data_IF_447003080784
#
_entry.id   IF_447003080784
#
_cell.length_a   1.000
_cell.length_b   1.000
_cell.length_c   1.000
_cell.angle_alpha   90.00
_cell.angle_beta   90.00
_cell.angle_gamma   90.00
#
_symmetry.space_group_name_H-M   'P 1'
#
loop_
_entity.id
_entity.type
_entity.pdbx_description
1 polymer ?
#
# COMPACT_ATOMS: atom_id res chain seq x y z
N UNK A 1 16.14 11.21 -23.58
CA UNK A 1 15.28 11.34 -24.16
C UNK A 1 15.90 10.90 -25.69
N UNK A 2 16.78 11.48 -26.15
CA UNK A 2 18.18 11.39 -27.03
C UNK A 2 18.18 10.19 -28.03
N UNK A 3 18.18 9.37 -27.03
CA UNK A 3 18.64 8.01 -27.25
C UNK A 3 17.63 6.79 -27.87
N UNK A 4 16.66 6.84 -27.14
CA UNK A 4 15.16 6.35 -27.86
C UNK A 4 14.10 7.56 -27.76
N UNK A 5 13.11 6.55 -29.13
CA UNK A 5 12.12 7.35 -29.01
C UNK A 5 11.08 7.22 -28.25
N UNK A 6 11.34 7.85 -27.01
CA UNK A 6 10.13 7.80 -25.91
C UNK A 6 8.79 8.81 -26.62
N UNK A 7 7.53 8.08 -26.01
CA UNK A 7 6.78 8.83 -26.90
C UNK A 7 5.81 9.52 -25.31
N UNK A 8 6.10 8.86 -24.62
CA UNK A 8 4.64 8.85 -23.07
C UNK A 8 5.85 8.38 -22.02
N UNK A 9 5.66 9.17 -21.10
CA UNK A 9 6.37 8.31 -19.48
C UNK A 9 4.86 8.08 -18.81
N UNK A 10 5.41 6.34 -18.30
CA UNK A 10 4.19 6.43 -16.97
C UNK A 10 5.39 6.63 -15.63
N UNK A 11 4.25 6.84 -14.63
CA UNK A 11 4.98 7.60 -13.48
C UNK A 11 3.82 6.81 -12.42
N UNK A 12 4.28 6.90 -11.31
CA UNK A 12 3.20 5.29 -9.80
C UNK A 12 3.08 7.09 -9.12
N UNK A 13 4.05 8.35 -9.05
CA UNK A 13 3.25 9.26 -8.30
C UNK A 13 4.23 10.29 -8.76
N UNK A 14 3.95 11.57 -8.47
CA UNK A 14 4.38 12.73 -8.91
C UNK A 14 4.74 13.60 -7.52
N UNK A 15 5.06 13.28 -6.13
CA UNK A 15 5.36 13.40 -4.93
C UNK A 15 6.63 13.65 -4.42
N UNK A 16 7.94 12.62 -4.87
CA UNK A 16 9.19 12.39 -4.52
C UNK A 16 10.10 13.04 -5.15
N UNK A 17 11.17 13.66 -4.97
CA UNK A 17 12.28 14.87 -6.34
C UNK A 17 12.75 13.79 -7.02
N UNK A 18 12.81 12.92 -7.35
CA UNK A 18 13.49 12.22 -8.29
C UNK A 18 12.30 12.14 -9.56
N UNK A 19 10.78 11.81 -9.16
CA UNK A 19 9.93 11.90 -9.78
C UNK A 19 9.02 13.14 -10.35
N UNK A 20 9.78 14.63 -9.67
CA UNK A 20 9.25 16.02 -9.86
C UNK A 20 10.45 16.26 -11.04
N UNK A 21 11.82 16.01 -11.18
CA UNK A 21 12.80 16.02 -12.19
C UNK A 21 12.44 14.90 -12.95
N UNK A 22 12.02 13.74 -12.62
CA UNK A 22 11.76 12.79 -14.28
C UNK A 22 10.42 13.86 -15.11
N UNK A 23 9.53 14.51 -14.22
CA UNK A 23 8.32 14.98 -14.84
C UNK A 23 8.78 16.34 -15.46
N UNK A 24 10.10 17.07 -14.75
CA UNK A 24 10.28 18.29 -15.55
C UNK A 24 10.73 18.25 -16.86
N UNK A 25 11.89 17.44 -16.83
CA UNK A 25 12.64 16.67 -17.57
C UNK A 25 11.85 16.73 -19.07
N UNK A 26 10.98 15.42 -18.43
CA UNK A 26 10.15 15.62 -20.19
C UNK A 26 9.57 16.53 -20.51
N UNK A 27 8.68 17.18 -19.87
CA UNK A 27 8.02 18.20 -20.31
C UNK A 27 8.82 18.96 -20.77
N UNK A 28 10.35 19.54 -20.92
CA UNK A 28 11.40 20.24 -21.48
C UNK A 28 11.28 19.32 -22.66
N UNK A 29 11.05 18.15 -22.80
CA UNK A 29 11.39 17.59 -24.57
C UNK A 29 10.02 17.19 -24.79
N UNK A 30 9.14 17.85 -24.31
CA UNK A 30 7.70 17.74 -24.75
C UNK A 30 6.60 16.69 -24.89
N UNK A 31 7.57 15.63 -23.86
CA UNK A 31 6.79 14.39 -23.58
C UNK A 31 5.92 14.27 -23.12
N UNK A 32 4.71 13.59 -23.15
CA UNK A 32 3.63 12.91 -22.46
C UNK A 32 3.80 12.45 -21.46
N UNK A 33 3.29 12.43 -20.18
CA UNK A 33 3.27 12.36 -18.88
C UNK A 33 1.80 11.88 -18.03
N UNK A 34 1.88 10.35 -17.82
CA UNK A 34 0.44 10.09 -17.20
C UNK A 34 1.29 9.13 -15.71
N UNK A 35 -0.10 9.79 -14.78
CA UNK A 35 0.14 8.78 -13.88
C UNK A 35 -0.52 7.90 -13.31
N UNK A 36 0.09 6.24 -12.96
CA UNK A 36 -0.93 5.61 -12.80
C UNK A 36 -0.82 5.12 -11.01
N UNK A 37 -2.27 5.24 -10.43
CA UNK A 37 -2.28 5.13 -9.27
C UNK A 37 -2.19 3.62 -9.44
N UNK A 38 -1.13 3.64 -8.06
CA UNK A 38 -0.33 2.22 -7.33
C UNK A 38 -0.43 1.64 -6.30
N UNK A 39 -1.63 2.67 -5.16
CA UNK A 39 -2.29 2.36 -4.04
C UNK A 39 -3.22 3.21 -3.89
N UNK A 40 -3.86 2.44 -2.29
CA UNK A 40 -5.17 3.18 -1.81
C UNK A 40 -4.68 4.60 -1.58
N UNK A 41 -5.86 5.81 -1.89
CA UNK A 41 -5.78 6.43 -1.70
C UNK A 41 -6.44 7.09 -0.20
N UNK A 42 -6.09 7.40 0.91
CA UNK A 42 -7.06 7.83 2.15
C UNK A 42 -7.84 8.42 1.63
N UNK A 43 -9.75 8.33 1.79
CA UNK A 43 -10.10 9.29 1.64
C UNK A 43 -10.72 9.71 2.71
N UNK A 44 -10.81 10.87 3.88
CA UNK A 44 -11.06 11.14 5.21
C UNK A 44 -10.63 12.61 5.77
N UNK A 45 -11.76 12.70 6.22
CA UNK A 45 -11.70 14.41 6.35
C UNK A 45 -10.41 14.44 7.41
N UNK A 46 -9.89 14.16 8.19
CA UNK A 46 -8.60 13.82 9.14
C UNK A 46 -7.57 14.24 8.04
N UNK A 47 -7.30 13.47 6.83
CA UNK A 47 -6.37 13.57 6.16
C UNK A 47 -6.90 15.04 5.71
N UNK A 48 -7.54 15.36 4.69
CA UNK A 48 -8.28 16.99 4.51
C UNK A 48 -7.56 18.05 5.29
N UNK A 49 -8.13 17.90 6.63
CA UNK A 49 -7.97 18.55 7.39
C UNK A 49 -6.43 19.06 8.34
N UNK A 50 -5.41 17.85 8.30
CA UNK A 50 -4.00 18.02 8.33
C UNK A 50 -3.52 18.55 7.08
N UNK A 51 -3.91 18.60 5.85
CA UNK A 51 -3.09 19.08 4.77
C UNK A 51 -2.08 18.49 4.38
N UNK A 52 -1.86 17.37 4.80
CA UNK A 52 -0.97 16.01 4.72
C UNK A 52 -1.47 15.06 3.77
N UNK A 53 -1.18 15.49 2.43
CA UNK A 53 -1.36 15.09 0.96
C UNK A 53 -0.69 13.91 0.72
N UNK A 54 -0.72 12.60 1.50
CA UNK A 54 -0.66 11.20 1.45
C UNK A 54 -1.35 10.98 0.30
N UNK A 55 -1.29 11.85 -1.02
CA UNK A 55 -2.39 11.48 -2.16
C UNK A 55 -1.05 11.44 -3.11
N UNK A 56 -1.06 10.56 -4.07
CA UNK A 56 -0.17 10.40 -5.01
C UNK A 56 -0.47 11.93 -6.20
N UNK A 57 -1.15 12.16 -5.63
CA UNK A 57 -1.40 13.72 -6.05
C UNK A 57 -0.90 15.03 -5.29
N UNK A 58 0.12 15.56 -6.00
CA UNK A 58 0.21 16.66 -5.76
C UNK A 58 -0.44 18.11 -6.12
N UNK A 59 -0.79 19.01 -4.94
CA UNK A 59 -1.22 19.79 -4.90
C UNK A 59 -1.51 20.18 -6.46
N UNK A 60 -1.14 20.09 -7.01
CA UNK A 60 -1.03 20.61 -8.46
C UNK A 60 -0.82 19.46 -9.64
N UNK A 61 -1.81 19.05 -10.24
CA UNK A 61 -1.44 17.79 -11.18
C UNK A 61 -0.34 18.50 -12.40
N UNK A 62 0.58 17.66 -12.11
CA UNK A 62 2.12 17.53 -12.94
C UNK A 62 1.91 17.03 -14.56
N UNK A 63 1.49 15.33 -14.05
CA UNK A 63 1.54 14.56 -15.34
C UNK A 63 0.15 15.58 -16.10
N UNK A 64 0.16 14.84 -17.33
CA UNK A 64 -0.82 15.43 -18.45
C UNK A 64 -2.19 14.51 -18.16
N UNK A 65 -2.83 13.19 -17.43
CA UNK A 65 -3.40 12.16 -17.21
C UNK A 65 -2.95 11.93 -16.25
N UNK A 66 -4.00 10.94 -15.41
CA UNK A 66 -3.92 10.19 -14.27
C UNK A 66 -4.59 9.40 -14.52
N UNK A 67 -4.63 8.20 -13.79
CA UNK A 67 -5.06 6.95 -14.37
C UNK A 67 -5.20 6.44 -12.84
N UNK A 68 -6.77 6.38 -12.59
CA UNK A 68 -6.97 5.81 -11.24
C UNK A 68 -8.13 4.82 -11.10
N UNK A 69 -7.87 3.98 -10.02
CA UNK A 69 -9.06 2.96 -9.66
C UNK A 69 -10.24 2.86 -10.41
N UNK A 70 -10.78 3.83 -9.91
CA UNK A 70 -12.26 3.90 -9.69
C UNK A 70 -12.82 5.58 -9.56
N UNK A 71 -14.41 5.68 -9.61
CA UNK A 71 -14.70 6.88 -9.60
C UNK A 71 -14.38 7.76 -7.93
N UNK A 72 -14.62 6.91 -7.19
CA UNK A 72 -14.15 7.19 -6.11
C UNK A 72 -12.92 8.01 -5.70
N UNK A 73 -11.83 7.67 -6.08
CA UNK A 73 -10.79 7.79 -6.44
C UNK A 73 -11.00 9.22 -6.95
N UNK A 74 -11.35 9.61 -8.31
CA UNK A 74 -11.59 10.40 -9.04
C UNK A 74 -12.39 11.51 -8.31
N UNK A 75 -13.64 11.34 -7.80
CA UNK A 75 -14.05 12.18 -6.75
C UNK A 75 -13.22 12.86 -6.27
N UNK A 76 -12.30 12.18 -4.90
CA UNK A 76 -11.37 12.49 -4.05
C UNK A 76 -10.82 13.94 -4.74
N UNK A 77 -10.33 13.24 -5.64
CA UNK A 77 -9.05 14.16 -6.84
C UNK A 77 -10.17 15.36 -7.07
N UNK A 78 -11.09 15.50 -7.57
CA UNK A 78 -11.61 16.55 -8.10
C UNK A 78 -12.18 17.66 -6.76
N UNK A 79 -12.43 17.16 -5.51
CA UNK A 79 -12.23 17.64 -4.11
C UNK A 79 -11.36 18.42 -4.04
N UNK A 80 -9.97 18.18 -4.27
CA UNK A 80 -8.45 19.12 -4.45
C UNK A 80 -8.70 19.70 -5.04
N UNK A 81 -9.64 20.00 -6.28
CA UNK A 81 -9.08 20.96 -7.20
C UNK A 81 -8.79 19.95 -8.85
N UNK A 82 -8.42 19.01 -8.67
CA UNK A 82 -7.76 18.54 -9.86
C UNK A 82 -9.10 18.62 -10.90
N UNK A 83 -8.94 18.85 -11.96
CA UNK A 83 -9.70 18.93 -14.01
C UNK A 83 -10.11 17.51 -13.49
N UNK A 84 -11.38 17.29 -13.79
CA UNK A 84 -11.91 15.84 -13.82
C UNK A 84 -11.83 15.15 -15.52
N UNK A 85 -11.73 15.82 -16.69
CA UNK A 85 -10.81 15.49 -17.12
C UNK A 85 -9.76 15.00 -18.02
N UNK A 86 -8.76 15.48 -17.02
CA UNK A 86 -7.42 14.88 -16.90
C UNK A 86 -7.56 13.43 -15.58
N UNK A 87 -8.89 12.78 -15.19
CA UNK A 87 -8.52 11.87 -14.11
C UNK A 87 -9.53 10.86 -14.89
N UNK A 88 -8.87 9.98 -15.05
CA UNK A 88 -9.57 8.55 -15.91
C UNK A 88 -9.95 7.24 -15.03
N UNK A 89 -10.75 6.86 -15.04
CA UNK A 89 -11.14 5.89 -14.11
C UNK A 89 -11.02 4.39 -14.95
N UNK A 90 -10.17 3.27 -14.51
CA UNK A 90 -10.36 2.14 -15.69
C UNK A 90 -10.23 0.86 -14.79
N UNK A 91 -10.21 1.19 -13.61
CA UNK A 91 -9.88 0.08 -12.49
C UNK A 91 -8.83 -0.48 -12.60
N UNK A 92 -8.43 -1.31 -12.08
CA UNK A 92 -6.91 -1.96 -11.72
C UNK A 92 -7.01 -3.33 -11.99
N UNK A 93 -5.88 -3.21 -13.14
CA UNK A 93 -5.34 -4.91 -13.91
C UNK A 93 -4.91 -5.54 -12.31
N UNK A 94 -3.97 -4.54 -11.51
CA UNK A 94 -3.43 -5.69 -10.35
C UNK A 94 -4.29 -6.44 -9.67
N UNK A 95 -5.81 -6.06 -10.26
CA UNK A 95 -6.56 -6.70 -8.42
C UNK A 95 -7.12 -7.68 -8.89
N UNK A 96 -7.38 -7.72 -10.84
CA UNK A 96 -8.02 -9.04 -11.37
C UNK A 96 -7.65 -10.30 -11.10
N UNK A 97 -6.08 -10.81 -10.53
CA UNK A 97 -6.19 -11.93 -9.84
C UNK A 97 -6.42 -12.29 -8.70
N UNK A 98 -7.11 -10.80 -8.03
CA UNK A 98 -8.14 -11.56 -6.73
C UNK A 98 -9.58 -11.56 -7.38
N UNK A 99 -10.46 -11.02 -8.06
CA UNK A 99 -11.52 -11.64 -8.45
C UNK A 99 -11.49 -12.63 -9.49
N UNK A 100 -10.27 -13.26 -9.85
CA UNK A 100 -10.05 -14.78 -10.55
C UNK A 100 -9.99 -16.12 -9.61
N UNK A 101 -9.41 -15.45 -8.72
CA UNK A 101 -8.86 -16.69 -7.12
C UNK A 101 -10.24 -16.97 -6.09
N UNK A 102 -10.05 -18.16 -6.19
CA UNK A 102 -11.24 -19.35 -5.45
C UNK A 102 -10.55 -19.06 -3.85
N UNK A 103 -11.85 -18.90 -3.10
CA UNK A 103 -11.75 -19.13 -1.83
C UNK A 103 -11.38 -20.57 -1.50
N UNK A 104 -10.20 -21.15 -0.93
CA UNK A 104 -9.62 -21.77 -0.06
C UNK A 104 -10.74 -22.07 1.21
N UNK A 105 -11.20 -22.64 1.83
CA UNK A 105 -11.69 -23.05 3.51
C UNK A 105 -10.27 -23.48 3.92
N UNK A 106 -10.05 -22.41 4.23
CA UNK A 106 -8.46 -23.14 5.67
C UNK A 106 -9.35 -22.56 6.49
N UNK A 107 -9.54 -23.80 8.10
CA UNK A 107 -10.00 -22.98 8.97
C UNK A 107 -9.09 -22.93 9.89
N UNK A 108 -8.45 -21.67 10.33
CA UNK A 108 -8.16 -21.48 11.61
C UNK A 108 -6.76 -20.91 11.19
N UNK A 109 -6.73 -20.25 9.86
CA UNK A 109 -5.63 -19.64 10.06
C UNK A 109 -6.09 -17.86 9.80
N UNK A 110 -4.86 -17.40 11.25
CA UNK A 110 -5.13 -15.61 11.01
C UNK A 110 -3.77 -15.14 10.24
N UNK A 111 -4.14 -14.43 9.66
CA UNK A 111 -3.27 -13.50 8.55
C UNK A 111 -2.79 -12.17 9.23
N UNK A 112 -1.76 -12.10 9.96
CA UNK A 112 -1.55 -10.66 10.28
C UNK A 112 0.12 -9.99 9.01
N UNK A 113 -1.00 -9.25 8.33
CA UNK A 113 -0.11 -8.61 7.00
C UNK A 113 0.58 -7.09 7.63
N UNK A 114 1.73 -7.06 8.14
CA UNK A 114 2.52 -5.96 8.26
C UNK A 114 2.94 -4.82 6.92
N UNK A 115 2.62 -3.74 7.31
CA UNK A 115 3.13 -2.97 6.43
C UNK A 115 4.29 -2.72 7.13
N UNK A 116 4.78 -2.50 7.91
CA UNK A 116 6.13 -2.04 8.87
C UNK A 116 6.03 -0.35 8.94
N UNK A 117 6.85 -0.14 9.50
CA UNK A 117 7.13 1.67 10.05
C UNK A 117 8.45 2.19 9.12
N UNK A 118 8.36 2.60 8.37
CA UNK A 118 9.25 2.83 7.13
C UNK A 118 10.23 4.07 8.36
N UNK A 119 11.74 3.67 8.48
CA UNK A 119 12.50 5.05 8.51
C UNK A 119 12.57 5.80 7.13
N UNK A 120 12.50 5.37 5.80
CA UNK A 120 12.37 6.74 5.02
C UNK A 120 11.42 7.77 5.46
N UNK A 121 10.18 7.22 5.89
CA UNK A 121 8.85 8.24 6.72
C UNK A 121 9.21 8.45 7.85
N UNK A 122 10.64 8.23 8.54
CA UNK A 122 11.33 8.82 10.27
C UNK A 122 11.03 10.37 10.23
N UNK A 123 10.90 11.00 8.97
CA UNK A 123 10.52 12.97 9.28
C UNK A 123 9.22 13.08 9.74
N UNK A 124 7.89 11.73 9.59
CA UNK A 124 6.68 11.77 10.10
C UNK A 124 6.34 10.68 11.12
N UNK A 125 6.97 9.78 11.04
CA UNK A 125 7.11 8.48 12.09
C UNK A 125 7.94 8.75 13.43
N UNK A 126 7.58 8.88 14.41
CA UNK A 126 8.16 9.05 15.95
C UNK A 126 8.35 8.15 16.19
N UNK A 127 8.95 8.18 17.42
CA UNK A 127 9.64 6.71 18.29
C UNK A 127 8.29 5.85 18.95
N UNK A 128 7.49 7.00 18.94
CA UNK A 128 5.93 6.29 19.40
C UNK A 128 4.84 5.40 18.16
N UNK A 129 5.45 6.14 17.41
CA UNK A 129 4.85 4.86 15.85
C UNK A 129 5.61 3.41 16.38
N UNK A 130 6.99 3.33 16.86
CA UNK A 130 7.50 1.83 16.28
C UNK A 130 7.06 1.13 17.85
N UNK A 131 7.27 2.06 18.87
CA UNK A 131 6.31 1.42 20.12
C UNK A 131 4.56 0.76 19.88
N UNK A 132 4.39 1.88 19.21
CA UNK A 132 2.59 1.20 18.88
C UNK A 132 2.69 -0.01 18.29
N UNK A 133 3.63 0.04 17.16
CA UNK A 133 3.41 -1.31 16.40
C UNK A 133 4.09 -2.53 16.97
N UNK A 134 5.04 -2.53 17.57
CA UNK A 134 5.41 -3.57 18.30
C UNK A 134 4.40 -4.33 19.38
N UNK A 135 4.15 -2.80 20.26
CA UNK A 135 2.65 -3.40 21.27
C UNK A 135 1.83 -3.87 20.32
N UNK A 136 0.96 -3.81 19.08
CA UNK A 136 0.10 -4.36 18.80
C UNK A 136 0.88 -5.42 17.93
N UNK A 137 1.95 -5.95 17.17
CA UNK A 137 2.27 -7.22 17.03
C UNK A 137 2.12 -7.80 18.35
N UNK A 138 2.70 -7.61 19.38
CA UNK A 138 2.66 -8.28 20.70
C UNK A 138 1.79 -9.15 21.02
N UNK A 139 0.68 -7.86 21.13
CA UNK A 139 -0.87 -7.92 21.20
C UNK A 139 -1.38 -9.04 20.88
N UNK A 140 -1.31 -9.02 18.95
CA UNK A 140 -1.87 -9.92 18.16
C UNK A 140 -1.41 -11.35 18.36
N UNK A 141 0.19 -11.42 18.82
CA UNK A 141 0.75 -12.66 18.81
C UNK A 141 -0.17 -13.48 20.51
N UNK A 142 -0.07 -12.73 21.64
CA UNK A 142 -0.94 -13.14 22.49
C UNK A 142 -2.57 -13.55 22.41
N UNK A 143 -2.67 -13.01 21.85
CA UNK A 143 -4.23 -12.81 21.52
C UNK A 143 -4.23 -14.13 20.65
N UNK A 144 -3.84 -14.16 19.59
CA UNK A 144 -3.92 -15.44 18.98
C UNK A 144 -3.24 -16.65 19.48
N UNK A 145 -2.63 -16.56 20.25
CA UNK A 145 -2.19 -17.74 21.28
C UNK A 145 -3.02 -18.21 22.15
N UNK A 146 -3.81 -17.94 22.82
CA UNK A 146 -5.24 -18.33 23.65
C UNK A 146 -6.56 -18.89 22.89
N UNK A 147 -6.57 -18.28 21.74
CA UNK A 147 -7.58 -18.51 20.64
C UNK A 147 -7.23 -20.30 20.14
N UNK A 148 -7.80 -21.38 20.90
CA UNK A 148 -8.13 -22.69 20.59
C UNK A 148 -8.50 -22.99 18.78
N UNK A 149 -7.49 -23.71 18.38
CA UNK A 149 -7.42 -24.18 16.92
C UNK A 149 -7.51 -22.71 16.14
N UNK A 150 -6.48 -22.20 16.37
CA UNK A 150 -5.98 -20.85 15.43
C UNK A 150 -4.64 -20.82 15.61
N UNK A 151 -3.83 -20.55 14.22
CA UNK A 151 -2.91 -20.67 13.85
C UNK A 151 -2.81 -19.16 13.30
N UNK A 152 -1.67 -18.15 13.97
CA UNK A 152 -1.20 -16.77 13.41
C UNK A 152 0.33 -17.41 12.31
N UNK A 153 -0.03 -16.55 11.19
CA UNK A 153 0.53 -16.85 10.29
C UNK A 153 0.71 -14.88 10.05
N UNK A 154 2.43 -14.56 9.86
CA UNK A 154 2.70 -13.05 9.37
C UNK A 154 3.57 -13.07 7.94
N UNK A 155 2.87 -11.88 7.02
CA UNK A 155 3.68 -11.86 6.05
C UNK A 155 3.83 -10.52 6.03
N UNK A 156 5.21 -10.16 6.11
CA UNK A 156 5.93 -9.20 6.47
C UNK A 156 5.36 -8.24 5.21
N UNK A 157 5.90 -7.13 5.12
CA UNK A 157 5.96 -6.26 3.39
C UNK A 157 7.65 -6.65 3.47
N UNK A 158 7.26 -6.47 1.51
CA UNK A 158 8.43 -7.13 0.97
C UNK A 158 10.02 -6.34 1.01
N UNK A 159 9.63 -5.06 1.59
CA UNK A 159 11.13 -4.03 2.06
C UNK A 159 11.82 -4.87 2.93
N UNK A 160 13.10 -4.73 3.04
CA UNK A 160 14.15 -5.87 3.28
C UNK A 160 13.91 -4.90 5.03
N UNK A 161 14.42 -3.80 5.34
CA UNK A 161 13.63 -3.30 6.45
C UNK A 161 13.05 -3.47 7.29
N UNK A 162 11.49 -3.91 6.45
CA UNK A 162 10.42 -4.54 7.80
C UNK A 162 10.42 -5.58 8.05
N UNK A 163 11.10 -6.61 6.99
CA UNK A 163 11.31 -7.78 6.63
C UNK A 163 12.15 -7.86 8.20
N UNK A 164 13.24 -7.71 8.48
CA UNK A 164 14.22 -7.61 9.47
C UNK A 164 13.71 -7.08 10.77
N UNK A 165 13.17 -6.26 10.87
CA UNK A 165 12.39 -5.67 11.78
C UNK A 165 11.50 -6.53 12.56
N UNK A 166 10.35 -7.20 11.41
CA UNK A 166 9.34 -8.33 12.07
C UNK A 166 10.10 -9.50 12.63
N UNK A 167 10.55 -10.01 11.64
CA UNK A 167 11.44 -11.34 11.92
C UNK A 167 12.19 -11.19 13.74
N UNK A 168 13.11 -10.23 13.51
CA UNK A 168 13.32 -10.33 15.05
C UNK A 168 12.34 -10.07 16.04
N UNK A 169 11.96 -9.46 16.08
CA UNK A 169 10.35 -9.14 16.90
C UNK A 169 9.78 -10.70 17.33
N UNK A 170 9.66 -11.15 16.26
CA UNK A 170 8.89 -12.61 16.23
C UNK A 170 9.45 -13.55 16.75
N UNK A 171 10.78 -13.55 16.86
CA UNK A 171 11.92 -14.71 17.32
C UNK A 171 11.99 -14.60 18.68
N UNK A 172 11.70 -12.70 19.14
CA UNK A 172 11.78 -12.43 20.63
C UNK A 172 10.25 -12.90 21.12
N UNK A 173 8.78 -12.43 20.51
CA UNK A 173 7.93 -13.22 21.35
C UNK A 173 7.52 -14.78 21.41
N UNK A 174 7.67 -15.25 20.32
CA UNK A 174 7.19 -16.82 19.82
C UNK A 174 7.59 -17.11 18.89
N UNK A 175 9.59 -17.62 18.65
CA UNK A 175 9.55 -18.14 17.48
C UNK A 175 9.28 -19.70 16.63
N UNK A 176 7.83 -19.65 17.30
CA UNK A 176 7.00 -21.14 16.31
C UNK A 176 6.66 -20.24 15.48
N UNK A 177 5.91 -19.00 15.47
CA UNK A 177 5.21 -18.20 14.81
C UNK A 177 5.92 -18.49 13.36
N UNK A 178 4.77 -18.58 12.28
CA UNK A 178 4.86 -18.51 10.87
C UNK A 178 5.10 -17.50 10.64
N UNK A 179 6.54 -17.04 9.80
CA UNK A 179 6.41 -15.55 8.90
C UNK A 179 7.04 -16.77 7.41
N UNK A 180 6.27 -15.77 6.53
CA UNK A 180 5.70 -16.02 5.48
C UNK A 180 6.25 -15.14 4.35
N UNK A 181 7.36 -15.13 3.80
CA UNK A 181 7.86 -14.52 2.84
C UNK A 181 7.59 -13.96 1.10
N UNK A 182 8.03 -15.13 0.76
CA UNK A 182 7.63 -15.58 -0.90
C UNK A 182 6.16 -15.89 -1.24
N UNK A 183 5.88 -16.26 -0.33
CA UNK A 183 3.96 -16.96 -0.75
C UNK A 183 3.29 -16.00 -1.53
N UNK A 184 2.67 -16.41 -2.13
CA UNK A 184 1.52 -15.25 -3.18
C UNK A 184 0.65 -14.90 -2.43
N UNK A 185 0.48 -13.44 -2.04
CA UNK A 185 -0.65 -12.89 -1.11
C UNK A 185 -1.86 -12.77 -1.51
N UNK A 186 -2.51 -13.94 -2.78
CA UNK A 186 -3.72 -13.95 -3.21
C UNK A 186 -4.37 -15.77 -2.55
N UNK A 187 -2.83 -16.05 -2.66
CA UNK A 187 -2.81 -17.58 -1.77
C UNK A 187 -3.26 -17.46 -0.17
N UNK A 188 -2.78 -16.75 0.44
CA UNK A 188 -2.68 -16.36 1.40
C UNK A 188 -4.11 -15.71 1.91
N UNK A 189 -4.45 -14.61 1.25
CA UNK A 189 -5.64 -13.85 1.88
C UNK A 189 -6.74 -14.98 1.74
N UNK A 190 -6.75 -15.58 0.53
CA UNK A 190 -7.89 -16.78 -0.08
C UNK A 190 -8.03 -17.97 1.21
N UNK A 191 -6.60 -17.66 1.80
CA UNK A 191 -6.71 -19.16 2.91
C UNK A 191 -6.96 -18.85 3.95
N UNK A 192 -7.11 -16.98 4.46
CA UNK A 192 -7.38 -16.70 5.68
C UNK A 192 -8.59 -16.96 5.97
N UNK A 193 -9.31 -16.98 7.12
CA UNK A 193 -9.97 -17.21 7.94
C UNK A 193 -10.29 -15.17 8.40
N UNK A 194 -9.23 -15.00 8.78
CA UNK A 194 -9.35 -13.58 9.48
C UNK A 194 -7.88 -12.47 8.80
N UNK A 195 -8.14 -11.56 8.44
CA UNK A 195 -6.84 -10.74 8.11
C UNK A 195 -6.48 -9.71 9.20
N UNK A 196 -5.39 -9.58 9.62
CA UNK A 196 -5.41 -8.19 10.69
C UNK A 196 -4.16 -7.27 9.92
N UNK A 197 -4.25 -6.35 9.48
CA UNK A 197 -3.18 -5.29 9.36
C UNK A 197 -3.33 -4.09 10.23
N UNK A 198 -2.36 -3.45 10.04
CA UNK A 198 -1.62 -2.24 11.02
C UNK A 198 -1.56 -0.97 10.17
N UNK A 199 -2.89 -0.11 10.42
CA UNK A 199 -3.18 1.23 9.36
C UNK A 199 -4.10 0.85 8.08
N UNK A 200 -3.52 1.74 7.96
CA UNK A 200 -4.33 1.54 6.38
C UNK A 200 -3.53 0.85 5.05
N UNK A 201 -3.53 0.40 4.51
CA UNK A 201 -2.91 -0.69 3.73
C UNK A 201 -3.99 -1.44 2.32
N UNK A 202 -3.45 -1.38 1.49
CA UNK A 202 -3.64 -1.87 0.06
C UNK A 202 -4.74 -3.62 -0.02
N UNK A 203 -3.40 -3.98 0.81
CA UNK A 203 -4.48 -5.47 1.40
C UNK A 203 -5.81 -5.36 1.94
N UNK A 204 -6.01 -4.64 2.53
CA UNK A 204 -7.26 -4.87 2.94
C UNK A 204 -8.67 -4.49 2.12
N UNK A 205 -8.24 -4.13 1.24
CA UNK A 205 -9.18 -3.57 0.26
C UNK A 205 -8.98 -5.05 -0.87
N UNK A 206 -7.74 -5.28 -0.77
CA UNK A 206 -7.40 -6.65 -1.61
C UNK A 206 -8.01 -8.03 -1.24
N UNK A 207 -8.71 -7.82 0.42
CA UNK A 207 -8.89 -8.84 0.96
C UNK A 207 -10.63 -9.33 1.22
N UNK A 208 -11.28 -7.52 0.19
CA UNK A 208 -12.88 -7.80 0.35
C UNK A 208 -13.41 -7.81 -0.92
N UNK A 209 -12.15 -8.12 -2.25
CA UNK A 209 -13.09 -8.80 -3.60
C UNK A 209 -12.57 -10.52 -3.29
#
# INVERSE_FOLDING_TARGET
FTKYDISVILEWAETAPHEKEVIHVAKRYGKKIVMLQHAMSPNGDIWVRAGRFFSFFSSSLKSDKQVVWGETTKEYAMQYGHNSENIIPVGSPRHDKFFQAKKINSKGMILLATTGISEFFAETSTTNDYLKFNDFVREVCRVVKNLKDKKLVIKPHPQPDFVNNIIDLIKEIDPQIEIVLDTDLVELINSCELLITFKNSTIALESMI
#
